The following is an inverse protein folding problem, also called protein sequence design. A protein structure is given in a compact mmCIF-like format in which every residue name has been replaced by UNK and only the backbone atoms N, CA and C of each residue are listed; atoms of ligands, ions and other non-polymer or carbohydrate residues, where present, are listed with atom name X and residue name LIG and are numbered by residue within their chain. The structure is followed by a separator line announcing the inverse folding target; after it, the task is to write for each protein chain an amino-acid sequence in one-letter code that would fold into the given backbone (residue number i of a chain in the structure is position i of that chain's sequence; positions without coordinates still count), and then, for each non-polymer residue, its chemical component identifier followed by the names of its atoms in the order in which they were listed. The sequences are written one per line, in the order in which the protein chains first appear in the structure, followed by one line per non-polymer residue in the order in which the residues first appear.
data_IF_300651213393
#
_entry.id   IF_300651213393
#
_cell.length_a   1.000
_cell.length_b   1.000
_cell.length_c   1.000
_cell.angle_alpha   90.00
_cell.angle_beta   90.00
_cell.angle_gamma   90.00
#
_symmetry.space_group_name_H-M   'P 1'
#
loop_
_entity.id
_entity.type
_entity.pdbx_description
1 polymer ?
#
# COMPACT_ATOMS: atom_id res chain seq x y z
N UNK A 1 -3.91 11.72 24.97
CA UNK A 1 -2.39 11.68 25.36
C UNK A 1 -1.50 10.64 24.63
N UNK A 2 -1.23 11.81 22.89
CA UNK A 2 -0.19 10.91 22.40
C UNK A 2 0.25 11.99 22.24
N UNK A 3 1.91 11.90 21.83
CA UNK A 3 2.90 13.25 22.17
C UNK A 3 2.40 13.53 20.12
N UNK A 4 2.79 14.82 20.14
CA UNK A 4 2.81 15.64 18.68
C UNK A 4 3.62 14.77 17.89
N UNK A 5 4.76 13.73 17.77
CA UNK A 5 5.11 13.40 16.81
C UNK A 5 4.25 12.51 16.46
N UNK A 6 3.93 11.17 17.21
CA UNK A 6 2.99 10.42 17.05
C UNK A 6 1.89 10.60 16.29
N UNK A 7 0.88 11.80 16.32
CA UNK A 7 -0.24 12.90 15.44
C UNK A 7 0.54 13.13 14.37
N UNK A 8 1.59 13.68 14.25
CA UNK A 8 2.13 13.91 12.97
C UNK A 8 2.43 12.93 12.32
N UNK A 9 3.17 11.68 12.62
CA UNK A 9 3.86 10.39 11.54
C UNK A 9 2.43 9.95 11.13
N UNK A 10 1.22 9.77 11.55
CA UNK A 10 -0.18 9.04 11.68
C UNK A 10 -0.24 10.33 10.14
N UNK A 11 -0.42 11.37 10.72
CA UNK A 11 -0.81 12.11 9.42
C UNK A 11 -0.24 12.53 8.18
N UNK A 12 0.73 12.31 8.51
CA UNK A 12 2.64 12.03 7.04
C UNK A 12 1.72 10.76 6.45
N UNK A 13 1.44 9.79 6.83
CA UNK A 13 1.30 8.82 6.33
C UNK A 13 -0.02 8.90 5.48
N UNK A 14 -1.55 9.30 6.03
CA UNK A 14 -2.47 9.30 5.37
C UNK A 14 -2.19 10.46 4.34
N UNK A 15 -1.44 10.93 3.90
CA UNK A 15 -0.99 11.89 2.85
C UNK A 15 0.19 11.43 1.76
N UNK A 16 0.58 10.28 1.73
CA UNK A 16 1.37 9.68 1.22
C UNK A 16 0.81 8.76 0.35
N UNK A 17 0.74 8.97 -1.21
CA UNK A 17 0.17 7.93 -2.30
C UNK A 17 0.91 6.67 -2.59
N UNK A 18 1.79 6.46 -1.50
CA UNK A 18 2.34 4.84 -1.78
C UNK A 18 1.92 3.64 -0.52
N UNK A 19 1.68 5.05 0.60
CA UNK A 19 1.14 4.26 2.08
C UNK A 19 -0.42 3.93 2.02
N UNK A 20 -1.13 5.13 1.05
CA UNK A 20 -2.40 4.83 1.03
C UNK A 20 -3.31 4.74 0.04
N UNK A 21 -3.89 3.27 -0.43
CA UNK A 21 -5.10 3.36 -1.63
C UNK A 21 -5.83 5.00 -2.06
N UNK A 22 -6.58 5.27 -0.82
CA UNK A 22 -7.71 6.53 -1.22
C UNK A 22 -6.90 7.64 0.15
N UNK A 23 -6.34 8.64 -0.21
CA UNK A 23 -5.70 9.86 0.54
C UNK A 23 -6.30 10.58 1.21
N UNK A 24 -6.24 10.37 2.78
CA UNK A 24 -7.30 11.14 3.64
C UNK A 24 -6.76 12.32 3.89
N UNK A 25 -5.63 12.78 3.63
CA UNK A 25 -4.91 14.16 4.42
C UNK A 25 -4.46 15.04 2.76
N UNK A 26 -4.43 15.97 2.68
CA UNK A 26 -4.03 16.55 1.20
C UNK A 26 -2.88 17.58 2.02
N UNK A 27 -1.63 17.47 1.79
CA UNK A 27 -0.60 17.63 2.29
C UNK A 27 0.14 18.32 1.22
N UNK A 28 0.69 19.72 1.79
CA UNK A 28 1.84 20.35 0.95
C UNK A 28 2.50 20.72 2.08
N UNK A 29 3.95 20.50 0.94
CA UNK A 29 5.07 20.43 1.88
C UNK A 29 6.34 18.86 1.28
N UNK A 30 7.23 18.60 2.27
CA UNK A 30 7.87 17.30 1.62
C UNK A 30 7.29 16.38 3.01
N UNK A 31 6.32 15.69 2.24
CA UNK A 31 5.69 14.11 3.24
C UNK A 31 7.03 13.05 3.38
N UNK A 32 8.10 13.18 3.15
CA UNK A 32 8.90 11.94 2.38
C UNK A 32 8.60 11.58 0.85
N UNK A 33 9.42 10.37 0.93
CA UNK A 33 9.19 9.53 -0.64
C UNK A 33 9.03 8.27 -0.47
N UNK A 34 8.82 7.71 -1.28
CA UNK A 34 9.21 5.78 -1.77
C UNK A 34 10.44 5.45 -1.46
N UNK A 35 11.08 6.34 -1.26
CA UNK A 35 12.50 6.05 -1.42
C UNK A 35 12.75 6.06 -0.05
N UNK A 36 12.19 6.55 1.39
CA UNK A 36 12.18 6.09 2.33
C UNK A 36 12.79 7.25 3.47
N UNK A 37 12.78 8.50 2.31
CA UNK A 37 13.22 9.83 2.87
C UNK A 37 11.91 9.88 3.78
N UNK A 38 12.75 10.92 5.34
CA UNK A 38 11.98 11.27 6.24
C UNK A 38 10.94 12.53 5.47
N UNK A 39 9.96 12.75 6.27
CA UNK A 39 9.12 13.95 6.01
C UNK A 39 9.88 14.74 6.70
N UNK A 40 9.74 16.20 5.91
CA UNK A 40 10.21 17.65 6.63
C UNK A 40 9.52 17.51 8.21
N UNK A 41 9.47 18.61 8.69
CA UNK A 41 9.59 18.60 10.19
C UNK A 41 7.87 19.36 10.27
N UNK A 42 7.31 19.28 10.96
CA UNK A 42 5.31 19.92 11.30
C UNK A 42 5.80 21.53 10.70
N UNK A 43 6.60 22.38 11.57
CA UNK A 43 6.21 23.22 10.93
C UNK A 43 6.74 23.94 9.33
N UNK A 44 7.26 23.05 8.70
CA UNK A 44 7.42 23.12 7.23
C UNK A 44 6.06 22.33 6.39
N UNK A 45 5.37 22.03 6.68
CA UNK A 45 4.42 21.57 6.16
C UNK A 45 2.75 22.45 6.73
N UNK A 46 1.93 22.10 5.74
CA UNK A 46 0.49 22.10 5.62
C UNK A 46 -0.53 20.78 5.39
N UNK A 47 -1.08 20.76 5.98
CA UNK A 47 -2.15 20.14 5.81
C UNK A 47 -3.61 20.29 5.77
N UNK A 48 -4.66 19.53 4.96
CA UNK A 48 -5.70 19.29 4.78
C UNK A 48 -6.87 18.55 4.84
N UNK A 49 -7.54 18.30 5.75
CA UNK A 49 -8.24 16.70 4.93
C UNK A 49 -8.95 16.52 3.38
N UNK A 50 -8.71 15.82 3.19
CA UNK A 50 -9.38 15.24 1.79
C UNK A 50 -10.91 15.22 1.91
N UNK A 51 -11.60 15.66 0.31
CA UNK A 51 -13.17 15.11 0.70
C UNK A 51 -13.79 13.77 1.08
N UNK A 52 -12.91 12.80 1.47
CA UNK A 52 -13.43 11.62 1.99
C UNK A 52 -13.23 11.42 3.20
N UNK A 53 -12.27 12.14 3.72
CA UNK A 53 -12.19 12.38 5.29
C UNK A 53 -13.36 13.07 6.18
N UNK A 54 -13.73 14.17 5.28
CA UNK A 54 -14.83 14.94 5.66
C UNK A 54 -16.19 13.93 5.71
N UNK A 55 -16.48 13.32 4.93
CA UNK A 55 -17.53 12.54 4.65
C UNK A 55 -17.61 11.56 5.53
N UNK A 56 -16.17 10.88 6.09
CA UNK A 56 -15.89 10.03 7.29
C UNK A 56 -16.57 10.83 8.42
N UNK A 57 -16.03 11.35 8.78
CA UNK A 57 -16.93 12.46 9.47
C UNK A 57 -18.25 13.36 9.68
N UNK A 58 -18.82 13.33 8.47
CA UNK A 58 -19.94 13.85 8.46
C UNK A 58 -20.91 13.92 9.64
N UNK A 59 -20.86 12.77 9.96
CA UNK A 59 -22.22 12.49 11.12
C UNK A 59 -22.01 12.66 12.58
N UNK A 60 -20.88 12.96 12.84
CA UNK A 60 -19.98 12.49 14.01
C UNK A 60 -20.59 13.29 15.55
N UNK A 61 -21.76 14.52 14.74
CA UNK A 61 -22.43 15.23 15.66
C UNK A 61 -23.67 14.54 15.47
N UNK A 62 -24.20 13.28 15.87
CA UNK A 62 -25.73 13.20 15.13
C UNK A 62 -25.64 11.66 16.07
N UNK A 63 -25.07 11.40 17.14
CA UNK A 63 -25.27 10.50 18.00
C UNK A 63 -25.38 8.93 17.24
N UNK A 64 -25.10 8.79 15.96
CA UNK A 64 -24.79 7.49 15.22
C UNK A 64 -24.03 6.32 15.41
N UNK A 65 -23.28 6.65 16.30
CA UNK A 65 -21.93 5.34 17.11
C UNK A 65 -22.61 5.83 18.79
N UNK A 66 -21.84 4.68 19.08
CA UNK A 66 -21.68 4.48 20.63
C UNK A 66 -20.40 5.48 20.80
N UNK A 67 -20.22 5.95 22.03
CA UNK A 67 -18.93 7.14 22.67
C UNK A 67 -19.10 6.76 24.12
N UNK A 68 -17.56 6.56 24.10
CA UNK A 68 -16.66 6.13 25.84
C UNK A 68 -15.72 7.43 26.29
N UNK A 69 -15.69 7.42 27.56
CA UNK A 69 -15.15 8.32 27.97
C UNK A 69 -13.66 8.34 28.01
N UNK A 70 -13.49 9.53 27.12
CA UNK A 70 -11.69 9.80 26.95
C UNK A 70 -11.02 8.95 28.02
N UNK A 71 -9.42 8.84 28.08
CA UNK A 71 -8.19 8.62 29.02
C UNK A 71 -8.52 9.18 30.25
N UNK A 72 -8.89 10.35 30.75
CA UNK A 72 -9.19 11.07 32.17
C UNK A 72 -10.58 11.67 32.38
N UNK A 73 -11.30 11.26 31.50
CA UNK A 73 -13.16 10.94 32.48
C UNK A 73 -13.91 12.56 32.08
N UNK A 74 -13.01 13.25 31.28
CA UNK A 74 -13.62 14.67 30.82
C UNK A 74 -14.07 14.53 29.67
N UNK A 75 -13.68 14.45 28.49
CA UNK A 75 -14.49 14.08 27.91
C UNK A 75 -15.26 12.64 27.24
N UNK A 76 -15.81 13.33 25.80
CA UNK A 76 -17.00 11.73 25.24
C UNK A 76 -15.75 11.62 23.95
N UNK A 77 -15.71 10.33 23.32
CA UNK A 77 -15.08 10.20 22.23
C UNK A 77 -15.85 8.63 21.50
N UNK A 78 -16.00 9.00 20.45
CA UNK A 78 -16.65 7.84 19.48
C UNK A 78 -15.46 6.98 19.80
N UNK A 79 -16.24 5.59 19.93
CA UNK A 79 -15.89 4.15 20.08
C UNK A 79 -15.52 4.04 18.26
N UNK A 80 -16.31 4.20 17.49
CA UNK A 80 -15.55 4.22 15.85
C UNK A 80 -15.96 5.10 15.21
N UNK A 81 -15.50 5.85 13.98
CA UNK A 81 -15.89 7.08 13.30
C UNK A 81 -17.23 6.27 12.60
N UNK A 82 -18.34 7.23 12.69
CA UNK A 82 -19.23 7.03 12.10
C UNK A 82 -19.30 7.32 10.21
N UNK A 83 -18.34 6.14 9.54
CA UNK A 83 -17.84 6.95 8.16
C UNK A 83 -19.15 6.45 7.03
N UNK A 84 -19.36 7.16 6.50
CA UNK A 84 -19.95 7.18 4.87
C UNK A 84 -19.33 6.14 3.98
N UNK A 85 -17.90 5.87 4.10
CA UNK A 85 -16.94 4.99 3.12
C UNK A 85 -16.66 3.92 4.40
N UNK A 86 -16.55 2.90 3.49
CA UNK A 86 -15.96 1.83 3.69
C UNK A 86 -14.82 1.85 4.02
N UNK A 87 -13.83 2.75 4.54
CA UNK A 87 -12.37 2.55 4.65
C UNK A 87 -11.74 1.56 5.37
N UNK A 88 -12.21 0.87 5.97
CA UNK A 88 -11.29 -0.23 6.34
C UNK A 88 -10.94 -1.24 5.22
N UNK A 89 -11.74 -1.18 4.32
CA UNK A 89 -11.41 -2.47 3.21
C UNK A 89 -11.26 -1.65 2.04
N UNK A 90 -11.41 -0.30 1.73
CA UNK A 90 -10.68 0.06 0.74
C UNK A 90 -9.43 1.13 1.43
N UNK A 91 -8.76 1.26 2.66
CA UNK A 91 -7.46 1.95 2.74
C UNK A 91 -6.72 0.27 3.41
N UNK A 92 -7.65 -0.59 3.94
CA UNK A 92 -6.87 -1.93 4.44
C UNK A 92 -6.81 -1.09 6.08
N UNK A 93 -6.08 -2.02 6.59
CA UNK A 93 -5.19 -1.86 8.07
C UNK A 93 -4.43 -2.76 8.33
N UNK A 94 -3.43 -1.73 8.75
CA UNK A 94 -2.35 -2.96 9.39
C UNK A 94 -1.96 -2.77 11.16
N UNK A 95 -1.24 -3.51 11.50
CA UNK A 95 -1.62 -3.43 13.47
C UNK A 95 -1.12 -4.51 14.07
N UNK A 96 -0.21 -4.30 14.99
CA UNK A 96 0.51 -5.56 15.95
C UNK A 96 -0.54 -5.17 17.54
N UNK A 97 -1.14 -5.91 17.94
CA UNK A 97 -1.80 -6.35 19.28
C UNK A 97 -0.74 -6.93 20.14
N UNK A 98 -1.24 -7.42 21.32
CA UNK A 98 -0.84 -8.20 22.34
C UNK A 98 -1.65 -9.22 22.25
N UNK A 99 -0.92 -10.16 21.50
CA UNK A 99 -2.00 -12.09 21.33
C UNK A 99 -2.45 -11.97 20.22
N UNK A 100 -2.76 -10.52 18.82
CA UNK A 100 -2.77 -10.99 17.74
C UNK A 100 -2.07 -9.56 16.90
N UNK A 101 -2.19 -9.92 15.61
CA UNK A 101 -2.08 -9.03 14.20
C UNK A 101 -3.06 -8.93 13.60
N UNK A 102 -3.65 -7.64 12.89
CA UNK A 102 -4.19 -8.01 11.42
C UNK A 102 -2.99 -7.11 10.27
N UNK A 103 -3.40 -7.87 8.94
CA UNK A 103 -2.95 -6.86 7.89
C UNK A 103 -4.28 -7.01 6.58
N UNK A 104 -4.77 -6.33 6.98
CA UNK A 104 -5.83 -6.46 5.84
C UNK A 104 -5.23 -5.08 4.59
N UNK A 105 -5.15 -6.03 3.30
CA UNK A 105 -4.78 -5.09 2.33
C UNK A 105 -5.56 -3.97 1.80
N UNK A 106 -5.44 -3.26 0.93
CA UNK A 106 -6.40 -2.44 0.56
C UNK A 106 -7.33 -2.91 -0.71
N UNK A 107 -8.23 -2.43 -1.01
CA UNK A 107 -8.71 -2.73 -2.37
C UNK A 107 -9.70 -1.88 -2.91
N UNK A 108 -9.83 -1.97 -4.47
CA UNK A 108 -11.06 -0.74 -4.90
C UNK A 108 -12.45 -0.48 -4.41
N UNK A 109 -12.30 0.71 -4.50
CA UNK A 109 -13.30 1.48 -4.02
C UNK A 109 -15.14 1.40 -4.99
N UNK A 110 -14.76 1.24 -5.99
CA UNK A 110 -16.05 0.92 -6.49
C UNK A 110 -16.35 -0.76 -6.63
N UNK A 111 -15.23 -1.72 -6.85
CA UNK A 111 -15.47 -3.23 -6.47
C UNK A 111 -16.15 -3.39 -5.20
N UNK A 112 -15.66 -2.63 -4.04
CA UNK A 112 -16.15 -2.71 -2.62
C UNK A 112 -17.71 -2.51 -2.67
N UNK A 113 -17.88 -1.14 -3.51
CA UNK A 113 -19.24 -0.28 -3.32
C UNK A 113 -20.32 -1.70 -4.38
N UNK A 114 -19.56 -2.00 -5.50
CA UNK A 114 -20.74 -3.10 -6.23
C UNK A 114 -21.27 -4.16 -5.54
N UNK A 115 -20.19 -5.05 -4.34
CA UNK A 115 -19.97 -5.90 -3.82
C UNK A 115 -21.02 -5.80 -2.38
N UNK A 116 -21.04 -4.62 -1.91
CA UNK A 116 -22.12 -3.95 -0.95
C UNK A 116 -23.41 -3.91 -1.20
N UNK A 117 -23.45 -3.38 -2.76
CA UNK A 117 -25.19 -3.45 -3.14
C UNK A 117 -24.57 -5.09 -3.49
N UNK A 118 -24.38 -5.59 -3.96
CA UNK A 118 -25.00 -7.38 -3.96
C UNK A 118 -25.01 -7.69 -2.85
N UNK A 119 -24.70 -7.54 -1.69
CA UNK A 119 -24.61 -7.99 -0.18
C UNK A 119 -25.94 -7.65 0.50
N UNK A 120 -26.42 -6.01 -0.26
CA UNK A 120 -27.48 -5.42 0.32
C UNK A 120 -29.14 -6.44 -0.36
N UNK A 121 -28.74 -6.39 -1.36
CA UNK A 121 -29.54 -7.26 -2.45
C UNK A 121 -29.71 -8.55 -2.09
N UNK A 122 -28.88 -9.33 -2.06
CA UNK A 122 -28.84 -11.11 -1.19
C UNK A 122 -28.07 -10.93 -0.02
N UNK A 123 -28.44 -10.99 1.14
CA UNK A 123 -27.81 -10.96 2.17
C UNK A 123 -27.27 -12.34 2.47
N UNK A 124 -27.89 -13.62 1.76
CA UNK A 124 -27.34 -14.95 1.79
C UNK A 124 -25.72 -15.26 0.73
N UNK A 125 -25.67 -14.35 -0.17
CA UNK A 125 -24.60 -14.10 -0.95
C UNK A 125 -23.63 -14.99 -0.13
N UNK A 126 -22.80 -15.95 -1.19
CA UNK A 126 -21.48 -16.27 -0.50
C UNK A 126 -20.27 -15.50 -0.85
N UNK A 127 -19.27 -15.86 -0.25
CA UNK A 127 -17.91 -15.15 -0.20
C UNK A 127 -17.65 -15.50 -1.98
N UNK A 128 -17.93 -16.20 -2.48
CA UNK A 128 -17.32 -17.00 -3.66
C UNK A 128 -17.90 -16.02 -5.18
N UNK A 129 -19.05 -15.59 -4.53
CA UNK A 129 -20.08 -14.84 -5.20
C UNK A 129 -19.77 -13.54 -5.21
N UNK A 130 -19.63 -13.28 -4.15
CA UNK A 130 -18.82 -11.57 -3.69
C UNK A 130 -17.76 -11.22 -4.50
N UNK A 131 -16.60 -12.44 -4.40
CA UNK A 131 -15.17 -12.07 -5.20
C UNK A 131 -15.53 -12.47 -6.95
N UNK A 132 -16.75 -12.06 -7.47
CA UNK A 132 -17.09 -11.76 -8.64
C UNK A 132 -17.25 -10.48 -8.55
N UNK A 133 -17.18 -9.41 -7.86
CA UNK A 133 -17.41 -7.90 -7.19
C UNK A 133 -16.19 -7.32 -6.72
N UNK A 134 -15.27 -7.79 -5.94
CA UNK A 134 -14.30 -7.69 -5.23
C UNK A 134 -13.10 -9.04 -5.77
N UNK A 135 -12.45 -9.10 -6.74
CA UNK A 135 -11.45 -9.59 -7.04
C UNK A 135 -10.79 -10.07 -6.14
N UNK A 136 -9.35 -8.70 -6.19
CA UNK A 136 -8.53 -9.20 -5.56
C UNK A 136 -8.14 -7.50 -4.89
N UNK A 137 -7.22 -7.94 -3.75
CA UNK A 137 -6.72 -6.23 -3.38
C UNK A 137 -6.48 -5.48 -4.24
N UNK A 138 -5.81 -4.37 -4.16
CA UNK A 138 -5.63 -3.13 -5.04
C UNK A 138 -4.44 -2.53 -4.44
N UNK A 139 -3.95 -2.54 -4.69
CA UNK A 139 -2.13 -1.48 -3.56
C UNK A 139 -2.03 -0.20 -4.70
N UNK A 140 -1.65 0.54 -3.61
CA UNK A 140 -1.68 2.04 -4.04
C UNK A 140 0.11 2.40 -5.48
N UNK A 141 0.37 1.09 -5.05
CA UNK A 141 2.32 1.10 -5.84
C UNK A 141 1.81 0.34 -7.07
N UNK A 142 0.83 -0.45 -7.14
CA UNK A 142 0.20 -0.88 -8.58
C UNK A 142 1.25 -2.44 -8.34
N UNK A 143 1.28 -3.15 -9.11
CA UNK A 143 2.06 -4.61 -9.24
C UNK A 143 1.37 -5.54 -9.71
N UNK A 144 1.76 -6.60 -9.77
CA UNK A 144 0.89 -7.69 -9.99
C UNK A 144 1.04 -9.13 -9.42
N UNK A 145 -0.19 -9.18 -8.61
CA UNK A 145 -0.46 -10.25 -7.72
C UNK A 145 -0.72 -11.92 -8.48
N UNK A 146 0.72 -12.80 -8.44
CA UNK A 146 0.82 -14.00 -8.89
C UNK A 146 0.19 -14.65 -7.98
N UNK A 147 -0.30 -15.60 -8.66
CA UNK A 147 -1.33 -16.66 -7.86
C UNK A 147 -2.59 -15.68 -7.23
N UNK A 148 -3.63 -16.85 -7.72
CA UNK A 148 -4.91 -16.42 -6.96
C UNK A 148 -5.53 -17.05 -5.62
N UNK A 149 -4.83 -18.28 -5.31
CA UNK A 149 -5.38 -19.36 -4.41
C UNK A 149 -4.84 -18.72 -3.36
N UNK A 150 -4.03 -17.72 -2.68
CA UNK A 150 -3.81 -17.03 -1.62
C UNK A 150 -4.51 -15.63 -1.02
N UNK A 151 -5.27 -14.90 -2.34
CA UNK A 151 -6.45 -14.16 -2.20
C UNK A 151 -7.54 -15.21 -2.18
N UNK A 152 -8.17 -16.41 -2.72
CA UNK A 152 -9.54 -16.81 -2.32
C UNK A 152 -8.95 -17.64 -0.76
N UNK A 153 -7.85 -17.90 -0.30
CA UNK A 153 -7.79 -18.35 1.08
C UNK A 153 -8.10 -17.58 1.87
N UNK A 154 -7.53 -15.86 1.60
CA UNK A 154 -7.39 -14.97 2.64
C UNK A 154 -9.00 -14.42 2.86
N UNK A 155 -9.65 -14.20 1.55
CA UNK A 155 -11.10 -14.02 1.41
C UNK A 155 -12.33 -14.97 2.06
N UNK A 156 -11.49 -16.30 2.08
CA UNK A 156 -12.47 -17.68 2.31
C UNK A 156 -12.20 -17.66 4.34
N UNK A 157 -11.15 -17.54 4.27
CA UNK A 157 -10.66 -18.00 6.11
C UNK A 157 -10.54 -16.71 6.91
N UNK A 158 -9.97 -15.70 6.12
CA UNK A 158 -9.43 -14.40 6.87
C UNK A 158 -7.90 -14.43 7.02
N UNK A 159 -7.20 -15.84 5.93
CA UNK A 159 -5.81 -15.75 6.35
C UNK A 159 -5.62 -15.92 5.03
N UNK A 160 -4.37 -16.21 4.38
CA UNK A 160 -4.02 -16.23 3.17
C UNK A 160 -2.73 -15.05 2.70
N UNK A 161 -1.93 -15.96 1.97
CA UNK A 161 -0.33 -15.15 1.33
C UNK A 161 -1.08 -14.90 0.12
N UNK A 162 -0.78 -13.24 0.01
CA UNK A 162 -0.73 -12.73 -1.63
C UNK A 162 0.75 -12.00 -1.65
N UNK A 163 1.22 -12.90 -2.97
CA UNK A 163 2.10 -12.45 -3.36
C UNK A 163 2.03 -11.62 -4.39
N UNK A 164 2.84 -10.32 -4.28
CA UNK A 164 2.90 -9.71 -4.83
C UNK A 164 4.12 -9.39 -5.93
N UNK A 165 4.30 -9.66 -7.11
CA UNK A 165 5.61 -8.85 -7.87
C UNK A 165 5.64 -7.29 -8.52
N UNK A 166 6.91 -6.39 -8.63
CA UNK A 166 6.53 -5.44 -9.02
C UNK A 166 6.29 -5.61 -10.87
N UNK A 167 5.95 -4.23 -11.03
CA UNK A 167 5.74 -4.58 -12.96
C UNK A 167 7.32 -4.21 -13.26
N UNK A 168 8.00 -4.98 -14.45
CA UNK A 168 8.64 -4.78 -15.01
C UNK A 168 8.40 -5.19 -16.33
N UNK A 169 9.85 -4.57 -17.58
CA UNK A 169 9.56 -4.82 -19.12
C UNK A 169 11.15 -4.98 -19.38
N UNK A 170 11.24 -5.32 -20.58
CA UNK A 170 12.51 -5.67 -20.93
C UNK A 170 12.57 -4.41 -22.43
N UNK A 171 13.65 -3.30 -22.42
CA UNK A 171 13.48 -2.70 -23.25
C UNK A 171 15.08 -2.72 -23.98
N UNK A 172 15.53 -2.13 -25.23
CA UNK A 172 16.43 -1.81 -25.82
C UNK A 172 16.93 -0.20 -25.64
N UNK A 173 17.85 0.39 -24.48
CA UNK A 173 18.18 1.52 -25.00
C UNK A 173 19.73 1.41 -24.83
N UNK A 174 20.03 2.40 -26.02
CA UNK A 174 21.42 2.59 -26.38
C UNK A 174 22.01 1.46 -26.87
N UNK A 175 21.45 0.45 -27.67
CA UNK A 175 22.06 -0.83 -27.90
C UNK A 175 22.07 -1.87 -26.70
N UNK A 176 21.40 -1.67 -25.66
CA UNK A 176 21.56 -2.37 -24.94
C UNK A 176 20.75 -3.36 -23.99
N UNK A 177 20.31 -4.39 -23.89
CA UNK A 177 18.75 -5.03 -23.13
C UNK A 177 18.94 -4.27 -21.63
N UNK A 178 18.10 -3.74 -21.22
CA UNK A 178 17.24 -3.01 -19.91
C UNK A 178 16.27 -3.98 -19.50
N UNK A 179 16.30 -4.12 -18.28
CA UNK A 179 14.94 -4.67 -17.47
C UNK A 179 14.81 -3.41 -16.65
N UNK A 180 13.55 -2.79 -17.50
CA UNK A 180 12.62 -1.47 -16.30
C UNK A 180 11.97 -1.55 -15.36
N UNK A 181 11.85 -1.56 -14.57
CA UNK A 181 10.24 -1.21 -13.02
C UNK A 181 9.93 -0.38 -13.08
N UNK A 182 8.65 -0.42 -13.35
CA UNK A 182 7.81 0.55 -13.08
C UNK A 182 6.78 0.95 -12.02
N UNK A 183 6.77 -0.17 -11.51
CA UNK A 183 6.14 -0.71 -9.88
C UNK A 183 6.85 -1.40 -9.03
N UNK A 184 6.46 -1.35 -7.73
CA UNK A 184 7.27 -2.25 -6.74
C UNK A 184 5.90 -2.17 -6.07
N UNK A 185 6.70 -3.52 -5.18
CA UNK A 185 5.01 -4.21 -4.69
C UNK A 185 5.02 -3.52 -3.51
N UNK A 186 4.15 -3.38 -2.87
CA UNK A 186 3.47 -2.67 -1.57
C UNK A 186 4.34 -2.64 -0.55
N UNK A 187 4.82 -1.83 0.22
CA UNK A 187 5.32 -1.38 1.13
C UNK A 187 6.88 -1.76 1.29
N UNK A 188 7.44 -2.08 -0.21
CA UNK A 188 8.44 -2.20 -0.43
C UNK A 188 9.31 -0.63 -0.53
N UNK A 189 10.26 -0.45 -0.01
CA UNK A 189 11.19 0.58 -0.06
C UNK A 189 12.10 0.80 -1.67
N UNK A 190 12.09 1.42 -2.16
CA UNK A 190 12.40 1.54 -3.51
C UNK A 190 13.66 1.91 -3.53
N UNK A 191 14.76 2.70 -2.56
CA UNK A 191 16.22 2.70 -2.94
C UNK A 191 16.84 1.65 -1.94
N UNK A 192 16.15 0.53 -0.68
CA UNK A 192 16.70 -0.77 0.15
C UNK A 192 16.46 -1.46 -1.41
N UNK A 193 15.31 -1.90 -2.31
CA UNK A 193 15.40 -2.60 -2.89
C UNK A 193 16.83 -2.82 -4.03
N UNK A 194 16.86 -1.37 -4.46
CA UNK A 194 17.84 -0.94 -5.25
C UNK A 194 19.18 -1.51 -4.29
N UNK A 195 19.34 -1.38 -3.47
CA UNK A 195 20.82 -1.63 -2.93
C UNK A 195 20.89 -2.83 -2.36
N UNK A 196 19.81 -3.63 -1.79
CA UNK A 196 19.88 -5.18 -2.30
C UNK A 196 20.27 -5.95 -3.39
N UNK A 197 19.44 -5.42 -4.16
CA UNK A 197 20.22 -5.94 -5.66
C UNK A 197 21.82 -5.56 -5.76
N UNK A 198 22.20 -4.30 -5.49
CA UNK A 198 23.32 -4.44 -6.23
C UNK A 198 24.29 -5.13 -5.50
N UNK A 199 23.81 -5.67 -3.92
CA UNK A 199 24.52 -6.15 -2.95
C UNK A 199 24.17 -7.55 -3.85
N UNK A 200 23.47 -8.06 -4.20
CA UNK A 200 23.55 -9.63 -4.40
C UNK A 200 23.77 -9.68 -6.48
N UNK A 201 24.43 -8.65 -6.62
CA UNK A 201 25.14 -8.77 -7.61
C UNK A 201 26.32 -8.75 -7.65
N UNK A 202 26.72 -8.09 -6.80
CA UNK A 202 28.60 -7.51 -6.20
C UNK A 202 28.80 -9.16 -5.36
N UNK A 203 28.06 -9.75 -4.59
CA UNK A 203 27.85 -11.18 -4.32
C UNK A 203 28.12 -12.63 -4.96
N UNK A 204 28.02 -12.21 -6.53
CA UNK A 204 27.47 -13.27 -7.81
C UNK A 204 26.31 -13.96 -7.48
N UNK A 205 25.42 -13.46 -6.24
CA UNK A 205 24.14 -14.31 -6.57
C UNK A 205 23.29 -14.11 -7.77
N UNK A 206 23.45 -12.70 -8.34
CA UNK A 206 23.19 -12.29 -9.15
C UNK A 206 24.02 -12.02 -10.27
N UNK A 207 23.68 -12.83 -11.51
CA UNK A 207 24.22 -12.44 -12.37
C UNK A 207 23.85 -11.89 -13.86
N UNK A 208 24.37 -11.08 -14.66
CA UNK A 208 24.47 -10.60 -16.14
C UNK A 208 23.99 -8.85 -15.90
N UNK A 209 23.64 -8.45 -14.64
CA UNK A 209 23.10 -6.93 -14.44
C UNK A 209 24.91 -5.84 -14.31
N UNK A 210 24.92 -5.08 -15.21
CA UNK A 210 25.68 -4.42 -15.58
C UNK A 210 26.15 -2.84 -14.58
N UNK A 211 24.90 -2.65 -14.70
CA UNK A 211 24.72 -1.45 -13.95
C UNK A 211 23.31 -1.17 -13.39
N UNK A 212 23.38 -0.53 -12.31
CA UNK A 212 21.75 -0.14 -11.75
C UNK A 212 21.51 1.15 -11.97
N UNK A 213 20.08 2.13 -12.03
CA UNK A 213 19.97 3.47 -12.55
C UNK A 213 18.81 3.81 -11.96
N UNK A 214 18.66 4.79 -10.78
CA UNK A 214 17.28 5.36 -10.69
C UNK A 214 16.73 6.70 -11.51
N UNK A 215 16.02 6.49 -12.19
CA UNK A 215 15.28 7.40 -13.45
C UNK A 215 14.09 7.43 -13.09
N UNK A 216 13.69 7.51 -11.82
CA UNK A 216 12.57 8.26 -11.63
C UNK A 216 12.28 9.51 -11.41
N UNK A 217 11.32 9.64 -11.96
CA UNK A 217 11.00 11.42 -12.10
C UNK A 217 9.05 11.83 -11.45
N UNK A 218 8.41 13.09 -12.17
CA UNK A 218 7.82 13.36 -11.56
C UNK A 218 6.46 12.66 -12.54
N UNK A 219 6.53 11.90 -13.25
CA UNK A 219 6.15 10.99 -14.26
C UNK A 219 5.94 10.14 -14.31
N UNK A 220 6.49 9.24 -13.00
CA UNK A 220 6.44 8.17 -12.53
C UNK A 220 8.01 7.31 -11.84
N UNK A 221 7.70 6.13 -11.59
CA UNK A 221 8.91 5.20 -10.96
C UNK A 221 9.15 4.36 -12.20
N UNK A 222 10.95 4.57 -12.23
CA UNK A 222 11.41 4.16 -13.26
C UNK A 222 13.07 3.44 -13.20
N UNK A 223 12.96 2.52 -12.30
CA UNK A 223 14.49 2.09 -12.25
C UNK A 223 14.85 1.06 -13.18
N UNK A 224 15.99 0.98 -13.67
CA UNK A 224 16.34 0.37 -14.93
C UNK A 224 17.53 -0.24 -14.81
N UNK A 225 17.82 -1.49 -14.62
CA UNK A 225 18.70 -2.77 -14.90
C UNK A 225 19.29 -3.20 -15.64
N UNK A 226 20.14 -2.53 -16.59
CA UNK A 226 21.37 -2.56 -17.38
C UNK A 226 22.19 -3.98 -17.54
N UNK A 227 21.72 -4.61 -18.67
CA UNK A 227 22.02 -6.08 -18.62
C UNK A 227 23.54 -6.17 -19.25
N UNK A 228 24.39 -7.02 -19.11
CA UNK A 228 25.68 -7.75 -19.66
C UNK A 228 25.26 -8.23 -21.05
N UNK A 229 26.35 -8.07 -22.20
CA UNK A 229 26.02 -8.74 -23.44
C UNK A 229 25.60 -9.76 -23.39
N UNK A 230 25.09 -10.26 -23.71
CA UNK A 230 24.46 -11.93 -23.81
C UNK A 230 23.75 -12.14 -23.01
N UNK A 231 23.49 -11.59 -21.54
CA UNK A 231 23.03 -12.07 -20.67
C UNK A 231 21.23 -12.33 -20.84
N UNK A 232 21.02 -13.54 -20.21
CA UNK A 232 19.80 -13.78 -20.38
C UNK A 232 18.64 -13.33 -19.12
N UNK A 233 18.02 -12.07 -19.72
CA UNK A 233 17.01 -11.92 -18.87
C UNK A 233 16.14 -12.64 -17.84
N UNK A 234 16.65 -12.80 -16.74
CA UNK A 234 15.61 -13.52 -15.62
C UNK A 234 15.40 -12.76 -14.64
N UNK A 235 13.94 -12.03 -15.22
CA UNK A 235 12.84 -10.76 -14.42
C UNK A 235 12.62 -11.43 -13.35
N UNK A 236 12.49 -12.90 -12.68
CA UNK A 236 12.19 -14.11 -11.84
C UNK A 236 13.08 -13.62 -10.60
N UNK A 237 14.13 -13.56 -10.86
CA UNK A 237 15.53 -13.96 -9.92
C UNK A 237 15.41 -12.14 -9.23
N UNK A 238 14.64 -11.27 -9.66
CA UNK A 238 14.64 -9.86 -8.68
C UNK A 238 13.83 -9.43 -8.40
N UNK A 239 12.56 -9.98 -8.33
CA UNK A 239 11.35 -10.17 -7.73
C UNK A 239 11.28 -11.21 -6.51
N UNK A 240 12.29 -11.72 -6.12
CA UNK A 240 12.05 -13.01 -4.86
C UNK A 240 12.43 -12.59 -3.94
N UNK A 241 12.23 -10.91 -3.59
CA UNK A 241 12.73 -10.65 -1.94
C UNK A 241 11.50 -10.52 -1.66
N UNK A 242 11.32 -12.20 -0.57
CA UNK A 242 10.07 -12.39 0.16
C UNK A 242 9.98 -11.00 0.97
N UNK A 243 9.26 -10.09 0.66
CA UNK A 243 9.34 -9.06 1.53
C UNK A 243 7.76 -9.64 2.98
N UNK A 244 7.92 -11.23 2.91
CA UNK A 244 7.11 -12.03 3.95
C UNK A 244 8.00 -12.66 5.24
N UNK A 245 8.81 -12.86 5.58
CA UNK A 245 9.72 -13.51 6.49
C UNK A 245 10.39 -12.26 6.93
N UNK A 246 9.54 -11.59 7.75
CA UNK A 246 9.84 -10.79 8.98
C UNK A 246 8.81 -10.95 9.62
#
# INVERSE_FOLDING_TARGET
PHGDSSVYDTMVRMAQSWSLRYLMVDGQGNFGSIDGDSPAAMRYTEARMKKISEDMMADIDKDTVEHQLNFDDTLKEPTVLPTRVPNLLVNGASGIAVGMATNMPPHNLSEIVDGTIAYIDNIEISIEELMQFVKAPDFPTGGIIYGYDGVKEAFESGRGRVVIRGKAEIEEINGKECIVVTEIPFQVNKSEMIRKTAELVNDKKIEGISNIRDESDRKGMRVVYILKRDAIPNICLLYTSDAADD
#
